data_IF_794102513670
#
_entry.id   IF_794102513670
#
_cell.length_a   1.000
_cell.length_b   1.000
_cell.length_c   1.000
_cell.angle_alpha   90.00
_cell.angle_beta   90.00
_cell.angle_gamma   90.00
#
_symmetry.space_group_name_H-M   'P 1'
#
loop_
_entity.id
_entity.type
_entity.pdbx_description
1 polymer ?
#
# COMPACT_ATOMS: atom_id res chain seq x y z
N UNK A 1 -16.50 12.22 -2.47
CA UNK A 1 -15.65 11.13 -3.16
C UNK A 1 -14.70 11.91 -3.90
N UNK A 2 -13.53 12.01 -4.04
CA UNK A 2 -12.55 11.41 -4.61
C UNK A 2 -11.80 10.41 -4.94
N UNK A 3 -11.30 9.99 -6.01
CA UNK A 3 -10.86 8.78 -6.29
C UNK A 3 -9.30 9.38 -7.20
N UNK A 4 -8.05 8.51 -6.63
CA UNK A 4 -6.65 8.93 -7.01
C UNK A 4 -6.18 7.36 -7.84
N UNK A 5 -5.53 7.24 -8.74
CA UNK A 5 -5.21 6.39 -9.05
C UNK A 5 -3.25 6.30 -8.97
N UNK A 6 -2.79 5.86 -7.74
CA UNK A 6 -1.84 6.08 -7.67
C UNK A 6 -0.70 4.86 -7.66
N UNK A 7 -1.18 3.72 -8.81
CA UNK A 7 -0.69 2.83 -10.05
C UNK A 7 -2.09 1.92 -10.54
N UNK A 8 -1.38 1.68 -11.48
CA UNK A 8 -2.02 1.33 -12.92
C UNK A 8 -1.23 -0.04 -13.26
N UNK A 9 0.12 -0.12 -12.89
CA UNK A 9 0.19 -1.34 -13.46
C UNK A 9 0.36 -2.82 -12.92
N UNK A 10 0.61 -3.35 -13.63
CA UNK A 10 0.85 -4.74 -12.94
C UNK A 10 1.82 -5.39 -11.95
N UNK A 11 1.40 -6.65 -11.80
CA UNK A 11 2.02 -6.84 -10.52
C UNK A 11 4.22 -6.53 -10.78
N UNK A 12 4.68 -6.32 -11.84
CA UNK A 12 5.79 -6.04 -12.26
C UNK A 12 5.74 -4.40 -12.79
N UNK A 13 5.03 -3.60 -12.60
CA UNK A 13 5.04 -2.30 -12.88
C UNK A 13 5.37 -2.08 -14.96
N UNK A 14 5.25 -1.13 -15.21
CA UNK A 14 5.69 -0.84 -16.57
C UNK A 14 6.26 0.41 -16.87
N UNK A 15 7.71 0.41 -17.04
CA UNK A 15 8.57 -0.80 -17.62
C UNK A 15 8.47 -1.85 -16.74
N UNK A 16 8.56 -3.25 -17.90
CA UNK A 16 9.27 -4.36 -17.11
C UNK A 16 10.54 -4.65 -17.21
N UNK A 17 10.75 -5.15 -15.96
CA UNK A 17 12.34 -5.15 -15.89
C UNK A 17 13.32 -5.84 -17.12
N UNK A 18 13.97 -5.40 -18.14
CA UNK A 18 14.39 -5.88 -19.01
C UNK A 18 13.31 -5.99 -20.26
N UNK A 19 12.90 -5.61 -20.80
CA UNK A 19 12.03 -5.56 -21.89
C UNK A 19 11.58 -4.85 -22.74
N UNK A 20 12.26 -4.93 -23.97
CA UNK A 20 12.56 -3.83 -25.15
C UNK A 20 10.88 -3.56 -25.83
N UNK A 21 10.06 -4.05 -25.29
CA UNK A 21 8.68 -3.33 -26.61
C UNK A 21 8.43 -1.93 -26.40
N UNK A 22 7.84 -1.73 -27.15
CA UNK A 22 7.18 -0.05 -27.19
C UNK A 22 6.48 0.44 -26.63
N UNK A 23 5.91 -0.15 -25.59
CA UNK A 23 5.61 -0.01 -24.49
C UNK A 23 6.28 0.23 -23.15
N UNK A 24 6.95 -0.37 -23.33
CA UNK A 24 8.31 -0.13 -21.94
C UNK A 24 9.07 0.85 -22.45
N UNK A 25 9.70 1.01 -23.93
CA UNK A 25 10.56 1.87 -24.06
C UNK A 25 9.87 3.31 -24.39
N UNK A 26 8.22 3.28 -24.50
CA UNK A 26 7.62 4.63 -24.62
C UNK A 26 7.96 5.41 -23.78
N UNK A 27 8.59 7.16 -24.33
CA UNK A 27 8.48 8.07 -23.56
C UNK A 27 7.20 8.43 -23.51
N UNK A 28 6.09 8.30 -23.48
CA UNK A 28 4.91 8.63 -22.72
C UNK A 28 4.60 8.62 -21.97
N UNK A 29 4.70 9.52 -20.49
CA UNK A 29 4.40 9.41 -18.85
C UNK A 29 3.56 8.47 -18.89
N UNK A 30 2.70 8.16 -19.47
CA UNK A 30 1.05 7.80 -19.19
C UNK A 30 1.42 5.77 -19.22
N UNK A 31 2.40 5.94 -20.07
CA UNK A 31 2.99 4.25 -19.83
C UNK A 31 4.34 3.89 -18.96
N UNK A 32 4.43 5.01 -18.17
CA UNK A 32 5.11 4.42 -16.40
C UNK A 32 4.61 4.12 -15.35
N UNK A 33 4.16 3.04 -14.82
CA UNK A 33 2.90 2.55 -14.27
C UNK A 33 3.36 1.83 -13.10
N UNK A 34 3.16 2.53 -11.57
CA UNK A 34 3.83 2.10 -10.64
C UNK A 34 2.73 0.56 -9.91
N UNK A 35 2.83 -0.37 -9.27
CA UNK A 35 2.16 -1.18 -9.15
C UNK A 35 0.75 -0.66 -9.04
N UNK A 36 -0.20 -1.42 -8.66
CA UNK A 36 -1.86 -0.71 -8.42
C UNK A 36 -2.06 -0.49 -6.95
N UNK A 37 -2.44 0.70 -6.51
CA UNK A 37 -3.10 1.14 -5.88
C UNK A 37 -4.01 2.23 -6.08
N UNK A 38 -5.17 2.60 -4.93
CA UNK A 38 -5.89 3.90 -5.11
C UNK A 38 -5.93 4.49 -3.69
N UNK A 39 -5.96 5.92 -3.89
CA UNK A 39 -6.62 6.87 -2.70
C UNK A 39 -7.87 7.18 -3.03
N UNK A 40 -8.79 6.67 -1.37
CA UNK A 40 -10.27 6.99 -1.36
C UNK A 40 -10.37 8.23 -0.77
N UNK A 41 -10.88 9.46 -1.29
CA UNK A 41 -10.74 10.86 0.17
C UNK A 41 -12.25 11.05 -0.45
N UNK A 42 -13.19 10.98 1.10
CA UNK A 42 -14.53 11.19 1.90
C UNK A 42 -14.58 11.77 2.66
N UNK A 43 -15.67 13.03 2.91
CA UNK A 43 -15.84 13.68 3.91
C UNK A 43 -14.52 14.18 5.01
N UNK A 44 -13.76 14.34 4.59
CA UNK A 44 -12.36 14.25 5.27
C UNK A 44 -11.79 12.91 5.44
N UNK A 45 -12.11 11.73 5.53
CA UNK A 45 -11.84 10.57 5.55
C UNK A 45 -10.40 10.28 4.48
N UNK A 46 -9.21 9.86 4.42
CA UNK A 46 -8.38 9.52 3.68
C UNK A 46 -8.23 7.52 3.85
N UNK A 47 -8.71 6.91 2.71
CA UNK A 47 -8.76 5.14 2.43
C UNK A 47 -7.56 5.16 1.91
N UNK A 48 -7.03 4.11 1.45
CA UNK A 48 -5.84 3.94 0.67
C UNK A 48 -6.32 2.26 0.55
N UNK A 49 -6.64 1.60 -0.74
CA UNK A 49 -6.50 0.24 -1.81
C UNK A 49 -5.25 0.02 -1.92
N UNK A 50 -4.76 -1.13 -0.75
CA UNK A 50 -3.31 -1.64 -1.31
C UNK A 50 -2.39 -0.53 -0.81
N UNK A 51 -1.97 -1.02 -0.12
CA UNK A 51 -0.29 -0.44 0.31
C UNK A 51 1.03 -1.49 -1.14
N UNK A 52 0.98 -1.27 -1.55
CA UNK A 52 1.70 -2.10 -2.67
C UNK A 52 3.41 -1.60 -2.64
N UNK A 53 4.30 -2.36 -2.63
CA UNK A 53 5.53 -2.14 -2.81
C UNK A 53 6.12 -0.87 -3.38
N UNK A 54 5.53 -0.05 -4.18
CA UNK A 54 5.66 1.57 -4.54
C UNK A 54 5.23 3.04 -3.22
N UNK A 55 4.44 1.99 -2.36
CA UNK A 55 3.72 2.82 -1.97
C UNK A 55 4.77 4.19 -1.24
N UNK A 56 5.42 4.13 -0.49
CA UNK A 56 6.13 5.61 -0.58
C UNK A 56 6.46 6.53 -1.60
N UNK A 57 6.81 5.99 -2.45
CA UNK A 57 6.88 6.56 -3.83
C UNK A 57 5.20 6.95 -4.07
N UNK A 58 4.67 6.68 -4.29
CA UNK A 58 2.99 6.98 -4.51
C UNK A 58 2.69 8.37 -3.84
N UNK A 59 2.36 7.73 -2.32
CA UNK A 59 2.35 8.41 -1.25
C UNK A 59 3.38 10.03 -1.60
N UNK A 60 4.38 9.74 -1.61
CA UNK A 60 5.32 11.16 -1.94
C UNK A 60 4.71 12.04 -3.21
N UNK A 61 4.63 11.13 -4.16
CA UNK A 61 3.89 11.78 -5.48
C UNK A 61 2.58 12.56 -5.60
N UNK A 62 2.24 11.67 -4.70
CA UNK A 62 0.37 12.44 -4.20
C UNK A 62 0.61 13.48 -2.50
N UNK A 63 1.41 13.77 -2.80
CA UNK A 63 1.28 14.79 -1.46
C UNK A 63 0.70 13.85 -0.09
N UNK A 64 0.81 13.02 0.23
CA UNK A 64 -0.23 11.97 1.05
C UNK A 64 0.38 12.36 2.47
N UNK A 65 0.16 13.12 3.21
CA UNK A 65 0.29 13.68 4.86
C UNK A 65 -0.57 13.16 6.01
N UNK A 66 -1.52 12.60 5.75
CA UNK A 66 -2.22 11.85 6.86
C UNK A 66 -3.33 10.64 5.58
N UNK A 67 -3.34 9.07 6.20
CA UNK A 67 -3.95 8.22 5.79
C UNK A 67 -4.70 7.75 7.35
N UNK A 68 -5.86 8.06 7.01
CA UNK A 68 -7.31 6.80 8.11
C UNK A 68 -7.21 5.95 8.05
N UNK A 69 -7.15 5.04 7.24
CA UNK A 69 -7.20 3.63 6.92
C UNK A 69 -6.21 3.46 5.94
N UNK A 70 -6.56 1.28 5.60
CA UNK A 70 -5.80 0.68 4.73
C UNK A 70 -7.07 -0.11 4.23
N UNK A 71 -7.09 -0.51 3.17
CA UNK A 71 -8.39 -1.24 2.59
C UNK A 71 -7.11 -2.83 2.38
N UNK A 72 -7.22 -3.75 2.53
CA UNK A 72 -6.04 -4.69 1.67
C UNK A 72 -7.36 -5.79 0.55
N UNK A 73 -6.93 -5.74 -0.85
CA UNK A 73 -7.94 -6.46 -1.60
C UNK A 73 -7.28 -7.87 -0.92
N UNK A 74 -6.15 -8.55 -1.18
CA UNK A 74 -5.35 -9.46 -0.93
C UNK A 74 -3.85 -9.43 -1.08
N UNK A 75 -3.59 -11.14 -0.63
CA UNK A 75 -2.09 -10.51 -0.21
C UNK A 75 -0.82 -10.76 -0.96
N UNK A 76 -1.01 -10.69 -2.36
CA UNK A 76 0.19 -10.51 -3.16
C UNK A 76 1.25 -9.71 -2.82
N UNK A 77 2.58 -9.79 -3.25
CA UNK A 77 3.41 -9.13 -3.03
C UNK A 77 3.56 -7.81 -3.30
N UNK A 78 2.80 -7.85 -4.53
CA UNK A 78 2.62 -5.76 -5.14
C UNK A 78 1.25 -4.85 -4.70
N UNK A 79 0.92 -5.83 -3.59
CA UNK A 79 -0.66 -5.13 -3.15
C UNK A 79 0.01 -4.64 -1.60
N UNK A 80 0.34 -5.73 -1.04
CA UNK A 80 0.86 -5.42 0.64
C UNK A 80 2.10 -4.99 1.15
N UNK A 81 3.59 -5.23 -0.04
CA UNK A 81 4.67 -4.86 0.62
C UNK A 81 4.89 -3.66 0.89
N UNK A 82 4.24 -2.46 0.54
CA UNK A 82 4.87 -1.28 1.31
C UNK A 82 3.73 -1.23 2.46
N UNK A 83 3.54 -2.02 3.00
CA UNK A 83 2.78 -2.03 4.40
C UNK A 83 3.88 -1.24 5.67
N UNK A 84 4.75 -1.68 5.65
CA UNK A 84 6.15 -0.89 6.35
C UNK A 84 6.15 0.61 6.40
N UNK A 85 6.10 0.87 5.33
CA UNK A 85 5.86 2.26 5.13
C UNK A 85 4.75 3.27 5.38
N UNK A 86 3.52 3.03 6.23
CA UNK A 86 2.86 3.28 6.84
C UNK A 86 3.55 3.98 8.24
N UNK A 87 4.39 3.69 8.91
CA UNK A 87 5.26 4.29 10.32
C UNK A 87 4.96 5.72 10.38
N UNK A 88 5.58 7.01 9.12
CA UNK A 88 5.66 8.46 9.23
C UNK A 88 3.84 8.30 9.73
N UNK A 89 3.12 7.88 9.43
CA UNK A 89 1.42 8.18 9.78
C UNK A 89 1.19 7.91 11.79
N UNK A 90 2.15 6.55 11.58
CA UNK A 90 1.94 5.69 13.01
C UNK A 90 2.59 6.85 13.81
N UNK A 91 3.65 7.37 13.55
CA UNK A 91 4.60 8.02 14.89
C UNK A 91 3.70 9.23 14.27
N UNK A 92 2.86 9.78 13.96
CA UNK A 92 2.17 11.11 13.94
C UNK A 92 0.72 11.19 14.69
N UNK A 93 -0.04 9.93 14.15
CA UNK A 93 -1.33 9.54 13.97
C UNK A 93 -1.75 9.06 14.54
N UNK A 94 -1.05 7.31 15.04
CA UNK A 94 -1.27 6.18 15.95
C UNK A 94 -1.58 5.84 15.20
N UNK A 95 -2.25 3.98 16.20
CA UNK A 95 -2.34 2.67 15.14
C UNK A 95 -3.58 2.99 14.22
N UNK A 96 -3.32 2.84 12.95
CA UNK A 96 -4.15 2.95 11.84
C UNK A 96 -4.57 1.71 11.46
N UNK A 97 -6.15 1.65 11.16
CA UNK A 97 -6.88 0.90 11.05
C UNK A 97 -6.58 0.63 9.65
N UNK A 98 -6.48 -1.15 9.66
CA UNK A 98 -6.37 -2.14 8.15
C UNK A 98 -7.26 -2.99 7.78
N UNK A 99 -8.03 -3.12 7.14
CA UNK A 99 -9.19 -3.67 6.92
C UNK A 99 -8.75 -4.42 5.41
N UNK A 100 -9.18 -6.39 6.01
CA UNK A 100 -9.27 -7.57 5.00
C UNK A 100 -9.89 -8.42 5.68
N UNK A 101 -10.30 -9.17 4.54
CA UNK A 101 -10.88 -10.52 4.91
C UNK A 101 -9.95 -11.50 5.32
N UNK A 102 -10.90 -12.56 5.93
CA UNK A 102 -9.89 -13.62 6.96
C UNK A 102 -8.61 -13.89 6.20
N UNK A 103 -8.74 -14.57 5.00
CA UNK A 103 -7.74 -15.15 3.52
C UNK A 103 -6.82 -14.23 4.16
N UNK A 104 -6.41 -13.07 3.88
CA UNK A 104 -5.93 -12.15 3.62
C UNK A 104 -4.82 -11.88 5.32
N UNK A 105 -6.08 -11.74 6.35
CA UNK A 105 -5.27 -11.85 7.61
C UNK A 105 -4.36 -12.43 7.91
N UNK A 106 -4.49 -13.56 7.41
CA UNK A 106 -3.84 -15.47 7.31
C UNK A 106 -2.76 -14.88 6.94
N UNK A 107 -2.29 -14.33 5.70
CA UNK A 107 -1.50 -14.00 4.74
C UNK A 107 -0.78 -13.21 5.34
N UNK A 108 -1.01 -11.83 5.92
CA UNK A 108 -0.41 -10.55 6.61
C UNK A 108 0.38 -11.06 7.57
N UNK A 109 -0.41 -11.97 8.30
CA UNK A 109 0.40 -12.20 9.69
C UNK A 109 1.63 -13.03 9.60
N UNK A 110 1.40 -14.42 8.49
CA UNK A 110 2.33 -14.99 8.16
C UNK A 110 3.50 -13.75 7.29
N UNK A 111 3.55 -13.34 6.68
CA UNK A 111 4.45 -12.49 5.75
C UNK A 111 5.03 -10.83 6.95
N UNK A 112 4.26 -10.84 7.49
CA UNK A 112 4.38 -9.40 8.05
C UNK A 112 4.72 -10.13 9.74
N UNK A 113 5.08 -10.95 9.85
CA UNK A 113 5.28 -11.64 11.47
C UNK A 113 6.04 -11.10 12.37
N UNK A 114 7.09 -10.48 11.84
CA UNK A 114 7.51 -9.86 13.05
C UNK A 114 6.58 -7.96 13.51
N UNK A 115 5.71 -7.98 12.99
CA UNK A 115 4.74 -6.93 13.60
C UNK A 115 3.63 -7.33 14.29
N UNK A 116 3.30 -9.05 14.04
CA UNK A 116 2.40 -9.37 14.66
C UNK A 116 2.62 -10.16 16.34
N UNK A 117 3.81 -11.16 15.77
CA UNK A 117 4.77 -11.04 17.21
C UNK A 117 6.32 -10.63 17.20
N UNK A 118 6.33 -9.64 17.69
CA UNK A 118 7.63 -8.65 17.32
C UNK A 118 8.63 -9.63 18.70
N UNK A 119 9.87 -9.59 18.18
CA UNK A 119 10.95 -9.84 19.29
C UNK A 119 11.66 -9.10 19.86
N UNK A 120 11.20 -7.64 19.69
CA UNK A 120 11.42 -6.59 20.76
C UNK A 120 10.25 -5.43 20.20
N UNK A 121 10.44 -4.59 21.37
CA UNK A 121 9.52 -3.55 21.79
C UNK A 121 10.55 -2.26 21.51
N UNK A 122 9.75 -1.36 20.16
CA UNK A 122 10.74 -0.11 20.10
C UNK A 122 10.80 -0.18 18.63
N UNK A 123 11.93 0.74 17.87
CA UNK A 123 12.27 0.61 16.82
C UNK A 123 11.20 1.00 15.25
N UNK A 124 9.75 1.79 16.49
CA UNK A 124 9.16 2.22 15.52
C UNK A 124 8.34 1.33 14.50
N UNK A 125 8.28 -0.25 14.91
CA UNK A 125 7.28 -1.29 14.09
C UNK A 125 5.89 -0.45 13.54
N UNK A 126 5.26 -0.93 12.35
CA UNK A 126 4.07 -0.57 12.18
C UNK A 126 2.82 -0.82 13.25
N UNK A 127 2.14 -0.09 13.49
CA UNK A 127 0.87 -0.46 14.45
C UNK A 127 -0.17 -0.17 13.72
N UNK A 128 -0.73 -1.11 13.53
CA UNK A 128 -2.22 -1.96 12.96
C UNK A 128 -3.69 -1.88 13.98
N UNK A 129 -4.65 -1.41 13.60
CA UNK A 129 -5.76 -1.91 14.26
C UNK A 129 -6.43 -2.61 13.31
N UNK A 130 -6.72 -4.09 13.33
CA UNK A 130 -7.34 -5.00 12.46
C UNK A 130 -8.19 -4.90 12.29
N UNK A 131 -9.20 -4.98 11.40
CA UNK A 131 -10.66 -5.15 10.83
C UNK A 131 -11.21 -6.20 10.04
N UNK A 132 -11.83 -7.05 10.47
CA UNK A 132 -12.34 -8.07 9.50
C UNK A 132 -13.57 -7.46 8.80
N UNK A 133 -13.49 -7.48 7.40
CA UNK A 133 -14.57 -7.20 6.19
C UNK A 133 -14.77 -8.49 5.77
N UNK A 134 -16.32 -8.53 5.24
CA UNK A 134 -16.76 -9.47 4.59
C UNK A 134 -16.63 -9.64 3.03
#
# INVERSE_FOLDING_TARGET
MRLTFLGTGTSTGVPFIGCDCETCQSNDPRDKRLRVSVLIEESGTKLIVDTSIDFRQQALRANIRRLDAVLITHCHVDHVFGLDDIRPFNFRFGAMGVYANDIAWEDLRRIFRYIFEPSHFGGGLPQLIPHTVV
#
